data_IF_386239951983
#
_entry.id   IF_386239951983
#
_cell.length_a   1.000
_cell.length_b   1.000
_cell.length_c   1.000
_cell.angle_alpha   90.00
_cell.angle_beta   90.00
_cell.angle_gamma   90.00
#
_symmetry.space_group_name_H-M   'P 1'
#
loop_
_entity.id
_entity.type
_entity.pdbx_description
1 polymer ?
#
# COMPACT_ATOMS: atom_id res chain seq x y z
N UNK A 1 -50.96 -34.21 -36.19
CA UNK A 1 -49.65 -33.82 -35.88
C UNK A 1 -49.45 -31.78 -35.19
N UNK A 2 -49.06 -31.74 -34.33
CA UNK A 2 -49.17 -30.40 -33.46
C UNK A 2 -48.07 -29.52 -34.31
N UNK A 3 -48.63 -28.31 -34.38
CA UNK A 3 -47.59 -27.16 -34.47
C UNK A 3 -48.13 -25.83 -34.42
N UNK A 4 -48.89 -25.18 -33.21
CA UNK A 4 -49.35 -24.35 -32.55
C UNK A 4 -48.30 -22.79 -32.84
N UNK A 5 -48.18 -22.07 -33.19
CA UNK A 5 -47.55 -20.75 -32.83
C UNK A 5 -46.99 -19.84 -31.18
N UNK A 6 -46.49 -20.37 -31.24
CA UNK A 6 -46.33 -19.56 -29.63
C UNK A 6 -45.68 -18.03 -29.88
N UNK A 7 -46.83 -17.43 -29.04
CA UNK A 7 -46.82 -16.02 -28.98
C UNK A 7 -45.75 -15.11 -28.08
N UNK A 8 -45.04 -14.54 -28.25
CA UNK A 8 -44.38 -13.56 -27.30
C UNK A 8 -45.05 -12.91 -26.05
N UNK A 9 -44.80 -13.13 -25.39
CA UNK A 9 -45.26 -12.36 -24.39
C UNK A 9 -44.23 -11.79 -22.79
N UNK A 10 -44.19 -10.12 -23.52
CA UNK A 10 -43.26 -9.49 -22.33
C UNK A 10 -43.30 -9.68 -21.39
N UNK A 11 -42.32 -10.36 -20.28
CA UNK A 11 -42.13 -10.04 -18.50
C UNK A 11 -41.05 -9.03 -18.76
N UNK A 12 -41.92 -7.85 -18.28
CA UNK A 12 -40.67 -6.41 -17.77
C UNK A 12 -40.28 -6.72 -16.52
N UNK A 13 -39.32 -7.87 -16.17
CA UNK A 13 -38.73 -7.93 -14.68
C UNK A 13 -37.84 -6.20 -14.68
N UNK A 14 -38.56 -5.87 -13.96
CA UNK A 14 -37.70 -4.56 -12.91
C UNK A 14 -36.93 -4.76 -12.14
N UNK A 15 -35.85 -5.52 -12.20
CA UNK A 15 -34.93 -5.77 -10.97
C UNK A 15 -34.48 -4.22 -10.45
N UNK A 16 -34.74 -4.39 -9.14
CA UNK A 16 -34.81 -3.19 -8.63
C UNK A 16 -33.36 -3.59 -7.78
N UNK A 17 -32.40 -3.48 -7.83
CA UNK A 17 -31.25 -3.97 -7.55
C UNK A 17 -31.14 -3.03 -5.89
N UNK A 18 -31.41 -3.04 -5.36
CA UNK A 18 -31.32 -2.42 -3.50
C UNK A 18 -29.52 -2.48 -3.60
N UNK A 19 -29.06 -1.29 -3.81
CA UNK A 19 -27.51 -1.25 -3.21
C UNK A 19 -27.10 -1.75 -2.22
N UNK A 20 -26.95 -2.32 -1.61
CA UNK A 20 -26.37 -3.02 -0.42
C UNK A 20 -24.86 -2.41 -0.66
N UNK A 21 -24.54 -1.03 0.56
CA UNK A 21 -23.64 -1.00 0.84
C UNK A 21 -22.75 -1.74 1.31
N UNK A 22 -22.10 -2.78 0.75
CA UNK A 22 -21.25 -3.48 1.27
C UNK A 22 -20.54 -2.49 2.11
N UNK A 23 -20.03 -2.72 4.06
CA UNK A 23 -18.99 -1.97 3.98
C UNK A 23 -17.43 -2.45 3.31
N UNK A 24 -16.70 -1.79 2.52
CA UNK A 24 -15.52 -2.38 1.80
C UNK A 24 -14.84 -2.55 3.26
N UNK A 25 -14.74 -4.20 3.58
CA UNK A 25 -13.65 -4.56 4.05
C UNK A 25 -11.91 -4.14 3.55
N UNK A 26 -11.67 -2.81 4.09
CA UNK A 26 -10.13 -2.49 4.20
C UNK A 26 -9.46 -3.83 4.76
N UNK A 27 -8.51 -3.95 3.86
CA UNK A 27 -7.69 -5.06 4.84
C UNK A 27 -6.99 -4.62 6.17
N UNK A 28 -7.06 -5.11 7.54
CA UNK A 28 -6.33 -4.60 8.61
C UNK A 28 -4.93 -5.18 8.25
N UNK A 29 -4.18 -4.58 7.61
CA UNK A 29 -2.47 -4.69 7.85
C UNK A 29 -2.08 -4.95 9.30
N UNK A 30 -1.30 -5.65 9.88
CA UNK A 30 -1.07 -5.97 11.19
C UNK A 30 -0.27 -4.50 11.21
N UNK A 31 -0.42 -4.05 12.54
CA UNK A 31 0.42 -3.05 12.88
C UNK A 31 1.94 -3.53 13.36
N UNK A 32 2.74 -3.06 12.42
CA UNK A 32 4.23 -2.88 12.53
C UNK A 32 4.42 -2.45 13.73
N UNK A 33 5.50 -2.86 14.64
CA UNK A 33 6.00 -2.40 16.15
C UNK A 33 7.74 -1.99 16.16
N UNK A 34 7.60 -1.03 16.27
CA UNK A 34 9.28 -0.31 16.44
C UNK A 34 9.33 -0.56 18.22
N UNK A 35 10.57 -0.71 18.58
CA UNK A 35 10.76 -0.52 20.18
C UNK A 35 11.74 1.04 20.08
N UNK A 36 11.51 1.46 20.88
CA UNK A 36 12.25 2.71 21.03
C UNK A 36 13.41 2.09 22.41
N UNK A 37 14.54 1.23 22.64
CA UNK A 37 15.10 1.09 23.70
C UNK A 37 16.63 1.28 23.54
N UNK A 38 17.37 1.27 24.45
CA UNK A 38 19.08 1.72 24.46
C UNK A 38 19.33 2.72 23.76
N UNK A 39 18.42 4.33 24.01
CA UNK A 39 18.90 4.85 22.69
C UNK A 39 18.74 4.82 21.44
N UNK A 40 18.23 3.78 20.87
CA UNK A 40 18.12 3.47 19.24
C UNK A 40 16.82 3.17 19.31
N UNK A 41 16.35 3.26 18.25
CA UNK A 41 14.38 2.77 17.52
C UNK A 41 15.25 1.30 16.85
N UNK A 42 14.13 0.29 16.97
CA UNK A 42 14.97 -0.88 16.91
C UNK A 42 13.29 -1.57 16.17
N UNK A 43 13.46 -2.68 15.28
CA UNK A 43 14.29 -2.43 14.45
C UNK A 43 15.01 -0.52 13.56
N UNK A 44 16.01 -0.27 13.36
CA UNK A 44 16.13 1.03 12.43
C UNK A 44 15.69 0.79 11.30
N UNK A 45 15.64 0.05 10.67
CA UNK A 45 14.86 0.08 9.24
C UNK A 45 13.98 -0.51 9.17
N UNK A 46 12.45 -0.86 8.56
CA UNK A 46 11.30 -1.20 8.45
C UNK A 46 11.03 -1.10 6.91
N UNK A 47 10.57 -2.20 6.76
CA UNK A 47 10.02 -2.31 4.74
C UNK A 47 8.39 -2.77 4.98
N UNK A 48 7.82 -1.63 4.32
CA UNK A 48 6.41 -1.69 4.67
C UNK A 48 5.52 -1.44 3.34
N UNK A 49 4.14 -2.46 3.12
CA UNK A 49 3.65 -2.09 1.94
C UNK A 49 2.67 -0.66 2.26
N UNK A 50 1.87 0.00 1.53
CA UNK A 50 0.97 0.89 1.45
C UNK A 50 0.05 0.60 2.25
N UNK A 51 -0.01 1.43 3.01
CA UNK A 51 -1.47 1.31 3.81
C UNK A 51 -1.05 0.82 5.38
N UNK A 52 0.25 0.22 5.38
CA UNK A 52 0.57 -0.35 6.72
C UNK A 52 0.48 0.77 8.50
N UNK A 53 0.22 0.65 8.99
CA UNK A 53 0.10 1.21 10.00
C UNK A 53 1.03 0.61 11.20
N UNK A 54 2.24 1.72 11.18
CA UNK A 54 3.82 1.65 12.74
C UNK A 54 3.40 1.90 13.87
N UNK A 55 3.41 1.28 14.83
CA UNK A 55 3.48 1.19 16.52
C UNK A 55 5.31 1.82 17.07
N UNK A 56 5.51 3.04 17.39
CA UNK A 56 6.50 2.87 18.14
C UNK A 56 6.13 3.13 19.26
N UNK A 57 6.82 2.24 20.73
CA UNK A 57 6.63 1.97 22.15
C UNK A 57 7.65 2.60 22.31
N UNK A 58 7.68 3.28 23.55
CA UNK A 58 8.88 3.63 24.20
C UNK A 58 9.05 2.96 25.46
N UNK A 59 10.24 2.09 25.28
CA UNK A 59 10.40 0.98 26.87
C UNK A 59 11.88 1.79 27.21
N UNK A 60 12.14 2.97 26.61
CA UNK A 60 13.35 3.26 28.26
C UNK A 60 12.82 4.29 29.14
N UNK A 61 13.35 4.72 30.04
CA UNK A 61 13.00 5.48 30.44
C UNK A 61 13.29 6.91 30.23
N UNK A 62 14.12 7.28 29.84
CA UNK A 62 14.20 8.28 28.91
C UNK A 62 13.21 8.76 27.67
N UNK A 63 12.49 10.07 27.94
CA UNK A 63 11.23 10.48 26.85
C UNK A 63 12.14 10.66 25.18
N UNK A 64 11.31 10.17 24.51
CA UNK A 64 11.78 10.20 23.16
C UNK A 64 10.50 10.77 22.51
N UNK A 65 10.67 10.98 20.79
CA UNK A 65 9.78 11.13 19.73
C UNK A 65 10.50 10.57 18.54
N UNK A 66 9.62 10.68 17.66
CA UNK A 66 9.33 10.14 16.29
C UNK A 66 9.40 11.13 15.40
N UNK A 67 10.23 11.67 14.35
CA UNK A 67 10.65 12.70 14.05
C UNK A 67 10.95 12.39 12.38
N UNK A 68 10.29 13.28 11.61
CA UNK A 68 10.65 13.24 10.18
C UNK A 68 10.92 14.93 10.41
N UNK A 69 12.35 15.07 8.95
CA UNK A 69 12.90 16.54 8.92
C UNK A 69 11.86 17.36 8.54
N UNK A 70 10.89 16.65 7.21
CA UNK A 70 9.66 17.59 6.97
C UNK A 70 8.26 17.45 8.07
N UNK A 71 8.42 17.26 9.30
CA UNK A 71 7.69 16.71 9.87
C UNK A 71 5.81 16.65 9.84
N UNK A 72 6.22 15.76 8.32
CA UNK A 72 5.49 14.36 8.36
C UNK A 72 5.14 13.32 9.32
N UNK A 73 6.34 13.22 9.45
CA UNK A 73 5.64 12.26 10.65
C UNK A 73 6.57 13.16 11.88
N UNK A 74 5.44 13.15 13.02
CA UNK A 74 5.49 14.12 14.23
C UNK A 74 4.38 13.79 15.39
N UNK A 75 5.71 12.77 16.21
CA UNK A 75 5.28 12.39 17.60
C UNK A 75 5.18 13.33 18.78
N UNK A 76 4.29 13.34 19.67
CA UNK A 76 4.60 14.23 20.83
C UNK A 76 5.64 13.19 21.26
N UNK A 77 5.97 13.74 22.89
CA UNK A 77 7.23 13.42 23.43
C UNK A 77 6.46 12.02 23.85
N UNK A 78 6.70 11.09 23.94
CA UNK A 78 6.12 9.57 24.53
C UNK A 78 7.47 9.10 25.51
N UNK A 79 7.03 9.03 26.56
CA UNK A 79 6.99 8.65 28.25
C UNK A 79 7.55 7.21 28.12
N UNK A 80 8.55 6.65 29.12
CA UNK A 80 7.94 5.50 29.27
C UNK A 80 6.60 4.61 29.19
N UNK A 81 6.88 3.53 28.46
CA UNK A 81 5.57 2.59 28.18
C UNK A 81 4.22 3.29 26.91
N UNK A 82 4.55 4.60 26.72
CA UNK A 82 3.74 5.07 26.12
C UNK A 82 4.13 4.87 23.85
N UNK A 83 3.15 5.09 23.53
CA UNK A 83 3.48 4.76 22.01
C UNK A 83 2.41 5.73 21.06
N UNK A 84 2.99 5.97 19.80
CA UNK A 84 2.94 6.48 19.26
C UNK A 84 2.18 5.88 17.97
N UNK A 85 1.16 6.43 17.24
CA UNK A 85 1.20 5.47 16.02
C UNK A 85 0.84 5.76 14.50
N UNK A 86 1.49 5.99 13.13
CA UNK A 86 1.36 6.58 12.16
C UNK A 86 1.16 5.38 11.13
N UNK A 87 0.11 5.88 10.17
CA UNK A 87 0.08 4.59 8.85
C UNK A 87 0.43 5.32 6.99
N UNK A 88 0.97 5.11 6.97
CA UNK A 88 2.03 5.27 5.47
C UNK A 88 0.86 4.73 4.41
N UNK A 89 0.65 5.82 3.63
CA UNK A 89 -0.26 5.32 2.86
C UNK A 89 0.47 6.43 1.49
N UNK A 90 2.25 6.62 1.25
CA UNK A 90 2.28 6.98 -0.13
C UNK A 90 3.68 5.54 -0.16
N UNK A 91 3.85 5.80 -0.72
CA UNK A 91 5.27 4.84 -1.46
C UNK A 91 6.32 6.13 -1.10
N UNK A 92 7.31 5.53 -0.39
CA UNK A 92 8.98 6.04 -0.58
C UNK A 92 9.17 6.05 0.89
N UNK A 93 10.73 6.70 0.98
CA UNK A 93 11.52 6.59 2.33
C UNK A 93 11.50 7.82 2.97
N UNK A 94 10.78 6.94 4.40
CA UNK A 94 10.60 8.16 5.61
C UNK A 94 11.81 8.25 6.66
N UNK A 95 12.93 8.77 6.40
CA UNK A 95 13.59 9.45 7.28
C UNK A 95 13.50 9.99 8.83
N UNK A 96 13.42 9.45 9.76
CA UNK A 96 13.00 9.97 10.83
C UNK A 96 14.17 9.74 12.21
N UNK A 97 14.27 10.46 13.44
CA UNK A 97 14.69 10.85 14.46
C UNK A 97 14.63 11.23 15.59
N UNK A 98 15.14 11.08 16.89
CA UNK A 98 14.13 11.71 18.31
C UNK A 98 14.83 13.35 18.25
N UNK A 99 13.87 13.84 18.37
CA UNK A 99 14.48 15.41 18.12
C UNK A 99 14.88 15.60 19.90
N UNK A 100 14.85 15.06 20.91
CA UNK A 100 15.44 14.70 22.21
C UNK A 100 16.94 14.38 22.27
N UNK A 101 17.36 13.26 21.38
CA UNK A 101 18.41 12.81 21.17
C UNK A 101 18.63 12.44 19.47
N UNK A 102 19.19 13.62 19.02
CA UNK A 102 19.31 13.73 17.22
C UNK A 102 19.99 12.52 17.12
N UNK A 103 21.00 11.59 17.20
CA UNK A 103 21.41 10.79 17.10
C UNK A 103 21.09 9.38 16.58
N UNK A 104 19.62 9.23 17.50
CA UNK A 104 18.69 8.31 17.43
C UNK A 104 18.41 8.56 16.15
N UNK A 105 18.74 7.57 15.05
CA UNK A 105 17.99 7.88 13.47
C UNK A 105 17.56 6.57 13.06
N UNK A 106 16.26 6.26 12.32
CA UNK A 106 15.73 5.09 11.59
C UNK A 106 15.29 6.06 10.48
N UNK A 107 14.81 4.61 9.69
CA UNK A 107 13.64 4.57 8.23
C UNK A 107 12.79 3.45 8.31
N UNK A 108 11.48 4.21 7.56
CA UNK A 108 10.53 3.17 7.64
C UNK A 108 10.70 3.81 5.85
N UNK A 109 10.99 2.33 4.97
CA UNK A 109 10.64 2.32 3.76
C UNK A 109 9.39 1.68 2.92
N UNK A 110 8.79 2.30 2.45
CA UNK A 110 6.96 2.20 2.15
C UNK A 110 7.35 1.88 0.80
N UNK A 111 6.84 0.84 0.63
CA UNK A 111 6.64 -0.09 -0.89
C UNK A 111 5.63 0.42 -1.22
N UNK A 112 5.57 0.66 -2.56
CA UNK A 112 4.33 0.91 -3.58
C UNK A 112 4.28 -1.14 -3.46
N UNK A 113 2.66 -1.20 -3.24
CA UNK A 113 1.67 -1.66 -3.93
C UNK A 113 1.82 -1.43 -5.37
N UNK A 114 2.05 -2.51 -6.27
CA UNK A 114 1.86 -2.35 -7.77
C UNK A 114 0.36 -0.86 -7.97
N UNK A 115 0.42 -0.15 -8.65
CA UNK A 115 -0.28 1.11 -8.53
C UNK A 115 -1.41 0.89 -8.52
N UNK A 116 -2.48 1.38 -7.10
CA UNK A 116 -4.03 0.95 -7.22
C UNK A 116 -4.65 1.12 -8.01
N UNK A 117 -4.19 1.42 -9.07
CA UNK A 117 -5.11 1.24 -10.78
C UNK A 117 -4.67 0.81 -11.86
N UNK A 118 -3.33 -0.45 -11.27
CA UNK A 118 -3.57 -1.36 -12.25
C UNK A 118 -4.67 -2.63 -12.61
N UNK A 119 -5.73 -2.21 -13.14
CA UNK A 119 -6.56 -3.14 -13.73
C UNK A 119 -7.38 -1.95 -14.52
N UNK A 120 -6.46 -1.31 -15.14
CA UNK A 120 -7.15 -1.25 -16.73
C UNK A 120 -7.05 -3.02 -17.18
N UNK A 121 -7.98 -3.17 -17.04
CA UNK A 121 -8.24 -4.58 -17.82
C UNK A 121 -8.55 -4.13 -19.59
N UNK A 122 -8.22 -4.53 -20.39
CA UNK A 122 -8.82 -4.79 -21.49
C UNK A 122 -9.97 -5.23 -21.78
N UNK A 123 -10.77 -4.99 -23.05
CA UNK A 123 -11.76 -5.55 -22.93
C UNK A 123 -12.16 -7.14 -22.89
N UNK A 124 -11.21 -7.92 -22.42
CA UNK A 124 -11.23 -9.55 -22.73
C UNK A 124 -10.88 -9.62 -21.06
N UNK A 125 -10.63 -8.80 -20.13
CA UNK A 125 -10.12 -8.98 -18.88
C UNK A 125 -8.53 -9.06 -18.36
N UNK A 126 -8.03 -8.99 -19.20
CA UNK A 126 -6.19 -9.03 -19.42
C UNK A 126 -5.68 -7.68 -18.88
N UNK A 127 -4.84 -7.58 -17.75
CA UNK A 127 -4.24 -6.61 -17.01
C UNK A 127 -3.29 -5.96 -18.25
N UNK A 128 -3.88 -4.86 -18.56
CA UNK A 128 -3.32 -3.75 -20.19
C UNK A 128 -2.26 -2.96 -18.92
N UNK A 129 -0.94 -3.29 -18.84
CA UNK A 129 0.50 -2.44 -18.55
C UNK A 129 1.05 -1.68 -19.64
N UNK A 130 0.35 -0.23 -19.90
CA UNK A 130 0.71 0.25 -21.13
C UNK A 130 2.57 0.29 -20.68
N UNK A 131 3.04 1.04 -21.87
CA UNK A 131 4.23 2.03 -21.59
C UNK A 131 4.38 2.70 -20.52
N UNK A 132 3.64 3.78 -20.18
CA UNK A 132 3.91 4.49 -19.29
C UNK A 132 3.28 3.84 -17.75
N UNK A 133 2.92 3.14 -17.81
CA UNK A 133 3.15 1.80 -16.92
C UNK A 133 4.17 1.17 -16.11
N UNK A 134 4.72 0.83 -17.72
CA UNK A 134 6.22 0.05 -17.74
C UNK A 134 7.04 1.57 -17.22
N UNK A 135 7.25 2.03 -17.68
CA UNK A 135 8.08 3.13 -17.57
C UNK A 135 7.69 3.41 -15.98
N UNK A 136 7.21 3.62 -15.14
CA UNK A 136 6.46 4.22 -13.76
C UNK A 136 7.34 2.93 -13.16
N UNK A 137 7.16 2.15 -13.51
CA UNK A 137 7.81 0.57 -12.69
C UNK A 137 9.41 0.51 -12.71
N UNK A 138 9.96 0.78 -13.94
CA UNK A 138 11.22 0.89 -14.21
C UNK A 138 11.85 1.84 -13.03
N UNK A 139 11.23 3.53 -12.96
CA UNK A 139 11.42 4.37 -12.46
C UNK A 139 11.59 4.20 -10.47
N UNK A 140 10.11 3.51 -10.28
CA UNK A 140 10.51 2.86 -9.01
C UNK A 140 11.23 1.79 -8.81
N UNK A 141 11.50 1.26 -10.05
CA UNK A 141 12.36 -0.07 -9.45
C UNK A 141 13.55 0.50 -9.33
N UNK A 142 14.11 1.72 -10.29
CA UNK A 142 15.84 2.48 -10.36
C UNK A 142 15.41 3.03 -8.74
N UNK A 143 14.48 3.79 -8.40
CA UNK A 143 14.15 4.50 -7.13
C UNK A 143 14.63 3.62 -5.51
N UNK A 144 14.20 2.00 -5.79
CA UNK A 144 14.29 0.99 -5.09
C UNK A 144 12.91 0.77 -4.29
N UNK A 145 11.66 1.64 -4.80
CA UNK A 145 10.88 1.85 -3.75
C UNK A 145 9.94 0.16 -4.58
N UNK A 146 10.38 -0.30 -5.81
CA UNK A 146 9.13 -1.76 -5.84
C UNK A 146 10.54 -2.98 -5.72
N UNK A 147 10.20 -4.04 -5.43
CA UNK A 147 11.15 -5.33 -5.35
C UNK A 147 11.42 -5.73 -6.87
N UNK A 148 12.44 -6.40 -6.82
CA UNK A 148 12.77 -7.11 -8.13
C UNK A 148 11.76 -7.81 -8.91
N UNK A 149 10.78 -8.69 -7.66
CA UNK A 149 10.00 -9.85 -8.01
C UNK A 149 8.93 -8.90 -8.68
N UNK A 150 8.72 -7.81 -7.89
CA UNK A 150 7.15 -7.07 -8.56
C UNK A 150 7.35 -6.66 -9.43
N UNK A 151 9.59 -6.01 -10.16
CA UNK A 151 9.40 -5.57 -11.09
C UNK A 151 9.11 -6.26 -12.34
N UNK A 152 9.81 -7.58 -12.36
CA UNK A 152 9.83 -8.73 -13.51
C UNK A 152 7.85 -9.09 -13.32
N UNK A 153 7.07 -9.22 -12.37
CA UNK A 153 5.65 -9.46 -12.74
C UNK A 153 5.11 -8.10 -13.83
N UNK A 154 5.59 -6.94 -13.96
CA UNK A 154 5.29 -6.01 -14.38
C UNK A 154 6.20 -5.82 -16.14
N UNK A 155 7.04 -6.36 -16.36
CA UNK A 155 7.87 -6.76 -17.20
C UNK A 155 7.30 -8.01 -17.86
N UNK A 156 6.62 -9.06 -17.20
CA UNK A 156 6.14 -10.42 -17.80
C UNK A 156 5.17 -9.78 -18.47
N UNK A 157 4.21 -9.04 -18.40
CA UNK A 157 2.79 -8.53 -18.17
C UNK A 157 3.18 -7.75 -19.84
N UNK A 158 3.73 -6.85 -19.49
CA UNK A 158 3.88 -5.73 -20.32
C UNK A 158 4.19 -6.67 -21.20
N UNK A 159 4.90 -7.92 -21.76
CA UNK A 159 5.84 -8.80 -22.52
C UNK A 159 4.70 -9.44 -22.99
N UNK A 160 3.69 -10.28 -22.45
CA UNK A 160 2.33 -11.15 -22.79
C UNK A 160 1.77 -10.07 -23.68
N UNK A 161 1.59 -9.07 -23.49
CA UNK A 161 0.74 -8.16 -24.64
C UNK A 161 1.29 -7.57 -25.94
N UNK A 162 2.41 -8.17 -26.22
CA UNK A 162 2.96 -7.75 -27.57
C UNK A 162 2.51 -8.76 -28.94
N UNK A 163 1.97 -8.37 -29.69
CA UNK A 163 1.26 -9.40 -30.34
C UNK A 163 2.62 -9.91 -31.01
N UNK A 164 3.07 -11.33 -31.09
CA UNK A 164 3.86 -12.15 -31.29
C UNK A 164 3.88 -12.07 -33.12
N UNK A 165 5.01 -10.96 -33.75
CA UNK A 165 4.86 -10.98 -35.25
C UNK A 165 5.70 -12.20 -35.67
#
# INVERSE_FOLDING_TARGET
MKRHRLNLLLLLIACSVLGISHPAWAPSHPAEIVGIENFSFKPATITLDVGTTVSWINRDSAPHTVTSSDRTLDSPTLKQGESFQFTFNTPGTYDYFCRIHPSMKARVVVMGGAPSGVAQYDANGNSVIDDSELFMAIDQWIAGTISNELFFQVIDAWISQAPIH
#
